data_IF_692973937183
#
_entry.id   IF_692973937183
#
_cell.length_a   1.000
_cell.length_b   1.000
_cell.length_c   1.000
_cell.angle_alpha   90.00
_cell.angle_beta   90.00
_cell.angle_gamma   90.00
#
_symmetry.space_group_name_H-M   'P 1'
#
loop_
_entity.id
_entity.type
_entity.pdbx_description
1 polymer ?
#
# COMPACT_ATOMS: atom_id res chain seq x y z
N UNK A 1 20.92 0.43 -22.29
CA UNK A 1 21.28 -0.48 -21.13
C UNK A 1 21.96 -0.67 -20.78
N UNK A 2 22.26 -0.64 -18.92
CA UNK A 2 23.30 -0.61 -18.88
C UNK A 2 23.95 -2.68 -18.84
N UNK A 3 25.31 -2.42 -18.94
CA UNK A 3 26.10 -3.71 -18.83
C UNK A 3 26.86 -4.51 -17.65
N UNK A 4 26.33 -5.44 -17.20
CA UNK A 4 27.08 -6.03 -15.76
C UNK A 4 28.40 -6.72 -16.83
N UNK A 5 29.76 -6.53 -15.86
CA UNK A 5 30.61 -6.89 -16.26
C UNK A 5 31.41 -6.80 -15.26
N UNK A 6 31.80 -8.53 -14.93
CA UNK A 6 32.93 -8.10 -13.47
C UNK A 6 32.14 -7.86 -12.21
N UNK A 7 31.15 -8.23 -12.09
CA UNK A 7 30.43 -8.10 -11.13
C UNK A 7 29.60 -6.77 -10.78
N UNK A 8 30.32 -5.51 -11.22
CA UNK A 8 30.46 -4.03 -11.59
C UNK A 8 28.85 -3.82 -12.59
N UNK A 9 28.45 -2.83 -12.33
CA UNK A 9 27.73 -2.47 -13.44
C UNK A 9 27.95 -1.00 -14.08
N UNK A 10 27.96 -1.15 -15.32
CA UNK A 10 29.07 -0.51 -16.29
C UNK A 10 27.58 0.85 -17.33
N UNK A 11 27.61 1.78 -17.20
CA UNK A 11 26.79 2.54 -18.11
C UNK A 11 27.34 3.20 -19.44
N UNK A 12 27.19 2.41 -20.66
CA UNK A 12 27.63 2.69 -22.41
C UNK A 12 27.24 3.22 -22.88
N UNK A 13 27.42 4.83 -23.34
CA UNK A 13 26.76 5.44 -24.07
C UNK A 13 26.70 4.74 -25.66
N UNK A 14 25.31 5.23 -26.34
CA UNK A 14 25.09 4.17 -27.63
C UNK A 14 25.45 5.50 -28.51
N UNK A 15 25.83 6.40 -28.46
CA UNK A 15 26.34 6.97 -29.28
C UNK A 15 27.18 7.14 -29.64
N UNK A 16 28.64 7.73 -28.70
CA UNK A 16 30.25 7.44 -28.58
C UNK A 16 30.84 6.16 -28.04
N UNK A 17 30.26 4.86 -27.45
CA UNK A 17 30.47 4.46 -27.07
C UNK A 17 31.30 4.41 -25.61
N UNK A 18 31.72 5.67 -24.99
CA UNK A 18 32.11 6.36 -23.64
C UNK A 18 31.17 5.18 -22.49
N UNK A 19 32.27 4.82 -21.54
CA UNK A 19 32.05 3.73 -20.49
C UNK A 19 32.57 4.35 -19.53
N UNK A 20 31.18 4.50 -18.49
CA UNK A 20 31.74 4.82 -16.98
C UNK A 20 30.99 3.82 -15.86
N UNK A 21 31.73 3.75 -14.69
CA UNK A 21 31.11 3.00 -13.17
C UNK A 21 29.60 3.51 -12.83
N UNK A 22 28.52 2.93 -12.63
CA UNK A 22 27.28 3.39 -12.17
C UNK A 22 27.50 3.53 -10.86
N UNK A 23 27.55 4.82 -10.25
CA UNK A 23 27.42 5.45 -9.31
C UNK A 23 25.97 5.13 -8.37
N UNK A 24 26.56 5.05 -7.40
CA UNK A 24 25.43 3.41 -6.59
C UNK A 24 24.07 2.96 -7.28
N UNK A 25 23.60 1.81 -6.74
CA UNK A 25 22.56 1.61 -7.08
C UNK A 25 21.33 1.76 -6.69
N UNK A 26 21.06 2.96 -7.10
CA UNK A 26 19.55 3.55 -7.18
C UNK A 26 19.15 3.00 -7.71
N UNK A 27 18.06 1.61 -7.74
CA UNK A 27 17.39 1.07 -8.57
C UNK A 27 15.88 2.11 -9.37
N UNK A 28 15.56 2.01 -10.40
CA UNK A 28 14.58 2.65 -11.14
C UNK A 28 13.36 2.55 -9.99
N UNK A 29 13.03 4.11 -9.56
CA UNK A 29 11.71 4.10 -8.24
C UNK A 29 10.65 3.85 -9.74
N UNK A 30 9.72 3.08 -9.72
CA UNK A 30 8.02 2.65 -10.05
C UNK A 30 7.45 4.19 -9.16
N UNK A 31 7.24 5.10 -9.29
CA UNK A 31 5.90 5.84 -8.26
C UNK A 31 4.85 5.69 -8.94
N UNK A 32 3.84 4.90 -9.12
CA UNK A 32 2.40 4.90 -9.59
C UNK A 32 1.90 6.22 -8.47
N UNK A 33 1.18 6.82 -9.03
CA UNK A 33 0.28 7.57 -8.26
C UNK A 33 -0.87 6.80 -8.34
N UNK A 34 -1.81 6.42 -7.31
CA UNK A 34 -2.81 5.71 -6.81
C UNK A 34 -4.37 6.76 -6.93
N UNK A 35 -5.02 6.66 -8.17
CA UNK A 35 -6.04 7.60 -8.10
C UNK A 35 -7.13 7.20 -6.54
N UNK A 36 -6.95 8.31 -6.26
CA UNK A 36 -7.93 7.95 -4.69
C UNK A 36 -9.49 8.52 -4.39
N UNK A 37 -10.24 8.06 -4.88
CA UNK A 37 -11.90 8.43 -4.24
C UNK A 37 -11.75 8.89 -3.26
N UNK A 38 -12.78 10.14 -2.70
CA UNK A 38 -12.65 10.39 -1.46
C UNK A 38 -13.29 9.34 -0.65
N UNK A 39 -13.82 8.54 -0.67
CA UNK A 39 -14.52 7.40 -0.13
C UNK A 39 -12.98 6.40 0.34
N UNK A 40 -11.98 6.25 -0.37
CA UNK A 40 -10.76 5.40 0.20
C UNK A 40 -9.85 6.30 0.81
N UNK A 41 -9.91 7.99 1.18
CA UNK A 41 -9.32 8.19 2.21
C UNK A 41 -9.86 8.67 3.48
N UNK A 42 -9.35 8.11 4.33
CA UNK A 42 -9.28 7.81 6.01
C UNK A 42 -9.43 9.45 6.46
N UNK A 43 -10.33 10.22 6.38
CA UNK A 43 -10.31 11.26 7.33
C UNK A 43 -10.43 11.29 8.67
N UNK A 44 -9.15 11.35 9.28
CA UNK A 44 -8.64 11.25 10.80
C UNK A 44 -9.33 13.08 11.32
N UNK A 45 -10.86 12.34 11.98
CA UNK A 45 -11.43 13.79 12.83
C UNK A 45 -10.48 13.79 14.64
N UNK A 46 -9.64 14.79 14.63
CA UNK A 46 -9.53 15.57 15.59
C UNK A 46 -10.15 16.25 16.49
N UNK A 47 -11.42 15.90 17.70
CA UNK A 47 -11.72 16.42 18.52
C UNK A 47 -13.20 15.48 19.12
N UNK A 48 -13.66 15.90 19.96
CA UNK A 48 -14.34 15.09 20.90
C UNK A 48 -15.94 14.40 20.67
N UNK A 49 -16.01 14.26 19.23
CA UNK A 49 -16.96 13.60 18.65
C UNK A 49 -16.56 11.68 18.76
N UNK A 50 -15.24 11.27 18.73
CA UNK A 50 -15.02 9.56 19.29
C UNK A 50 -16.13 9.17 19.83
N UNK A 51 -16.34 9.73 21.20
CA UNK A 51 -17.96 9.57 21.72
C UNK A 51 -18.84 9.18 21.32
N UNK A 52 -19.55 9.46 19.67
CA UNK A 52 -20.77 9.33 19.93
C UNK A 52 -20.86 7.84 18.71
N UNK A 53 -19.75 7.27 18.62
CA UNK A 53 -19.24 5.43 18.16
C UNK A 53 -18.90 5.10 19.29
N UNK A 54 -18.99 5.29 21.05
CA UNK A 54 -18.49 4.57 21.88
C UNK A 54 -19.88 3.56 22.15
N UNK A 55 -19.95 2.29 21.31
CA UNK A 55 -20.88 1.40 21.83
C UNK A 55 -20.30 0.51 23.15
N UNK A 56 -21.39 0.18 23.85
CA UNK A 56 -21.50 -0.35 25.48
C UNK A 56 -20.62 -1.75 24.95
N UNK A 57 -20.11 -2.83 25.98
CA UNK A 57 -19.99 -4.12 25.65
C UNK A 57 -20.59 -5.10 25.08
N UNK A 58 -21.66 -4.83 25.75
CA UNK A 58 -23.06 -5.60 25.58
C UNK A 58 -23.52 -5.21 24.12
N UNK A 59 -23.97 -4.21 23.30
CA UNK A 59 -24.52 -3.76 22.04
C UNK A 59 -23.08 -4.31 21.03
N UNK A 60 -21.74 -4.37 21.42
CA UNK A 60 -20.56 -5.17 20.71
C UNK A 60 -20.62 -6.33 20.97
N UNK A 61 -20.85 -6.72 21.87
CA UNK A 61 -21.10 -8.62 21.58
C UNK A 61 -22.66 -9.04 21.11
N UNK A 62 -23.67 -8.50 20.62
CA UNK A 62 -24.42 -8.55 19.82
C UNK A 62 -24.91 -8.02 18.91
N UNK A 63 -23.59 -7.04 18.27
CA UNK A 63 -23.20 -6.90 17.35
C UNK A 63 -22.65 -8.68 16.55
N UNK A 64 -21.45 -8.55 17.31
CA UNK A 64 -20.42 -9.73 16.74
C UNK A 64 -21.27 -10.87 16.27
N UNK A 65 -22.30 -10.79 17.46
CA UNK A 65 -23.20 -11.99 16.82
C UNK A 65 -23.89 -12.36 15.67
N UNK A 66 -24.49 -11.32 15.45
CA UNK A 66 -25.18 -10.71 14.23
C UNK A 66 -24.61 -11.39 12.55
N UNK A 67 -23.04 -10.76 13.00
CA UNK A 67 -21.72 -10.42 12.13
C UNK A 67 -21.47 -12.29 11.69
N UNK A 68 -21.53 -13.00 12.59
CA UNK A 68 -20.87 -13.97 12.69
C UNK A 68 -22.45 -15.21 11.94
N UNK A 69 -23.25 -14.61 12.34
CA UNK A 69 -24.82 -15.50 11.98
C UNK A 69 -24.78 -15.13 10.69
N UNK A 70 -24.66 -14.08 10.10
CA UNK A 70 -24.39 -13.26 8.48
C UNK A 70 -23.51 -14.16 7.82
N UNK A 71 -22.27 -14.32 8.26
CA UNK A 71 -20.97 -14.70 8.09
C UNK A 71 -21.32 -16.23 7.67
N UNK A 72 -21.97 -17.12 8.61
CA UNK A 72 -22.33 -19.10 8.72
C UNK A 72 -23.78 -18.97 7.81
N UNK A 73 -24.43 -18.58 7.36
CA UNK A 73 -25.67 -18.80 6.33
C UNK A 73 -25.12 -18.12 5.10
N UNK A 74 -24.12 -17.31 4.64
CA UNK A 74 -23.72 -16.83 3.62
C UNK A 74 -22.80 -17.64 3.39
N UNK A 75 -21.67 -18.47 4.01
CA UNK A 75 -21.16 -19.56 3.79
C UNK A 75 -21.06 -20.70 3.54
N UNK A 76 -22.41 -21.66 3.19
CA UNK A 76 -23.16 -22.24 3.31
C UNK A 76 -23.78 -22.56 1.49
N UNK A 77 -23.39 -21.55 0.98
CA UNK A 77 -23.84 -21.62 -0.59
C UNK A 77 -22.62 -21.99 -1.57
#
# INVERSE_FOLDING_TARGET
>A
MPKKEEGKSTLICRKCGYKTDAADTKKYRLVVKIPHTPKDKTIVVEGGEAKKYEIDEDEREELKRQALEYYAEEGET
#
